data_IF_692936891860
#
_entry.id   IF_692936891860
#
_cell.length_a   1.000
_cell.length_b   1.000
_cell.length_c   1.000
_cell.angle_alpha   90.00
_cell.angle_beta   90.00
_cell.angle_gamma   90.00
#
_symmetry.space_group_name_H-M   'P 1'
#
loop_
_entity.id
_entity.type
_entity.pdbx_description
1 polymer ?
#
# COMPACT_ATOMS: atom_id res chain seq x y z
N UNK A 1 -9.66 34.17 26.31
CA UNK A 1 -10.17 33.36 25.18
C UNK A 1 -8.93 33.35 24.14
N UNK A 2 -8.29 32.19 24.02
CA UNK A 2 -7.16 32.00 23.10
C UNK A 2 -8.08 31.86 22.10
N UNK A 3 -7.35 33.20 21.05
CA UNK A 3 -7.90 32.76 19.14
C UNK A 3 -7.59 31.59 19.32
N UNK A 4 -8.11 30.63 18.34
CA UNK A 4 -7.70 29.51 18.46
C UNK A 4 -6.65 29.86 16.51
N UNK A 5 -5.53 29.80 16.58
CA UNK A 5 -5.15 29.78 14.85
C UNK A 5 -6.05 29.29 14.39
N UNK A 6 -6.41 29.57 13.13
CA UNK A 6 -7.29 28.80 12.14
C UNK A 6 -6.32 28.00 11.42
N UNK A 7 -6.14 26.97 12.11
CA UNK A 7 -5.42 25.73 10.68
C UNK A 7 -5.66 25.18 9.47
N UNK A 8 -5.56 25.19 8.64
CA UNK A 8 -6.32 24.60 7.90
C UNK A 8 -5.08 23.59 6.96
N UNK A 9 -5.93 22.08 7.18
CA UNK A 9 -4.71 21.14 6.65
C UNK A 9 -5.16 20.76 4.95
N UNK A 10 -4.12 21.48 4.07
CA UNK A 10 -3.89 20.62 2.70
C UNK A 10 -3.87 19.23 2.73
N UNK A 11 -4.17 18.19 2.95
CA UNK A 11 -3.27 16.64 2.71
C UNK A 11 -3.46 16.11 1.35
N UNK A 12 -3.86 17.23 0.28
CA UNK A 12 -3.66 16.55 -0.91
C UNK A 12 -2.27 17.03 -1.00
N UNK A 13 -1.74 18.35 -1.03
CA UNK A 13 -0.55 19.02 -1.33
C UNK A 13 0.67 18.36 0.20
N UNK A 14 0.43 18.12 1.34
CA UNK A 14 0.59 17.65 2.41
C UNK A 14 1.45 19.29 3.31
N UNK A 15 0.45 20.30 2.92
CA UNK A 15 0.46 21.31 3.94
C UNK A 15 0.11 21.80 4.51
N UNK A 16 0.27 22.40 5.71
CA UNK A 16 -0.40 23.41 6.65
C UNK A 16 -0.68 24.62 6.48
N UNK A 17 -1.34 25.52 6.31
CA UNK A 17 -1.52 26.94 6.45
C UNK A 17 -2.32 27.67 7.69
N UNK A 18 -1.61 28.62 7.83
CA UNK A 18 -1.67 29.00 9.33
C UNK A 18 -1.30 30.36 8.98
N UNK A 19 -2.33 31.30 9.67
CA UNK A 19 -2.54 32.74 9.63
C UNK A 19 -2.13 33.18 11.45
N UNK A 20 -1.33 34.14 10.75
CA UNK A 20 -0.94 35.04 12.30
C UNK A 20 -2.05 36.14 12.08
N UNK A 21 -1.98 36.55 13.09
CA UNK A 21 -3.10 37.66 13.52
C UNK A 21 -2.34 39.29 13.13
N UNK A 22 -1.72 38.76 11.84
CA UNK A 22 -1.46 39.95 11.34
C UNK A 22 -1.97 39.92 10.05
N UNK A 23 -2.65 38.74 9.84
CA UNK A 23 -3.48 38.26 8.62
C UNK A 23 -1.93 37.49 7.38
N UNK A 24 -0.88 37.71 7.76
CA UNK A 24 -0.34 36.71 6.99
C UNK A 24 -0.28 35.42 7.08
N UNK A 25 0.02 34.90 5.47
CA UNK A 25 -0.70 33.91 5.70
C UNK A 25 0.70 32.38 6.01
N UNK A 26 1.12 31.81 6.88
CA UNK A 26 2.43 31.02 7.01
C UNK A 26 2.17 29.63 6.40
N UNK A 27 2.47 28.96 5.27
CA UNK A 27 2.99 27.70 5.08
C UNK A 27 3.70 26.36 5.26
N UNK A 28 3.85 25.56 5.88
CA UNK A 28 4.48 24.25 6.21
C UNK A 28 3.92 23.20 5.75
N UNK A 29 5.38 22.27 5.72
CA UNK A 29 5.42 21.20 5.08
C UNK A 29 4.79 20.69 6.08
N UNK A 30 3.70 19.20 6.11
CA UNK A 30 3.37 18.39 7.23
C UNK A 30 3.82 17.01 6.76
N UNK A 31 4.74 16.32 6.88
CA UNK A 31 5.14 14.84 6.12
C UNK A 31 4.00 13.90 6.80
N UNK A 32 3.16 14.33 7.92
CA UNK A 32 2.34 13.14 8.03
C UNK A 32 0.59 12.78 7.61
N UNK A 33 0.86 14.00 7.19
CA UNK A 33 -0.59 14.11 6.00
C UNK A 33 -0.42 14.00 4.53
N UNK A 34 0.40 13.55 4.07
CA UNK A 34 0.91 13.39 2.52
C UNK A 34 0.60 12.01 2.35
N UNK A 35 -0.17 12.27 0.64
CA UNK A 35 0.10 10.79 -0.43
C UNK A 35 1.05 10.14 -0.78
N UNK A 36 1.65 9.09 -0.34
CA UNK A 36 2.92 8.85 -1.43
C UNK A 36 4.33 9.25 -0.27
N UNK A 37 3.71 9.45 0.58
CA UNK A 37 4.68 9.99 1.94
C UNK A 37 6.24 9.04 1.51
N UNK A 38 7.38 9.06 1.76
CA UNK A 38 8.44 8.42 1.55
C UNK A 38 9.88 9.13 2.69
N UNK A 39 9.97 8.25 3.48
CA UNK A 39 10.57 8.40 4.34
C UNK A 39 12.08 7.92 4.08
N UNK A 40 13.44 9.02 4.47
CA UNK A 40 14.49 8.88 3.81
C UNK A 40 15.51 8.08 5.24
N UNK A 41 15.52 6.58 4.40
CA UNK A 41 16.41 5.87 5.47
C UNK A 41 17.75 6.49 5.19
N UNK A 42 18.03 6.97 4.44
CA UNK A 42 19.56 7.47 4.29
C UNK A 42 19.82 8.55 4.41
N UNK A 43 19.44 9.62 5.67
CA UNK A 43 19.55 10.69 5.88
C UNK A 43 20.72 10.62 6.76
N UNK A 44 20.81 11.63 6.48
CA UNK A 44 22.93 12.46 6.61
C UNK A 44 24.26 11.76 5.96
N UNK A 45 23.72 10.53 5.06
CA UNK A 45 24.89 9.54 3.94
C UNK A 45 24.92 10.50 2.77
N UNK A 46 25.70 11.15 2.54
CA UNK A 46 26.66 12.04 1.61
C UNK A 46 26.80 11.06 0.21
N UNK A 47 26.35 11.63 -0.53
CA UNK A 47 26.89 11.25 -2.24
C UNK A 47 26.47 12.22 -3.20
N UNK A 48 27.51 12.19 -3.47
CA UNK A 48 28.31 13.36 -4.63
C UNK A 48 27.36 13.71 -6.10
N UNK A 49 27.47 12.80 -6.31
CA UNK A 49 26.51 12.23 -8.03
C UNK A 49 25.29 12.47 -8.14
N UNK A 50 24.44 12.63 -6.79
CA UNK A 50 22.84 12.95 -6.77
C UNK A 50 22.61 14.13 -5.95
N UNK A 51 23.91 14.48 -5.30
CA UNK A 51 23.57 16.12 -4.35
C UNK A 51 22.72 17.42 -5.00
N UNK A 52 22.88 17.40 -6.54
CA UNK A 52 22.19 18.69 -6.79
C UNK A 52 20.43 18.05 -7.25
N UNK A 53 20.54 16.77 -7.19
CA UNK A 53 18.69 16.20 -7.47
C UNK A 53 17.71 16.09 -6.24
N UNK A 54 16.71 16.24 -6.51
CA UNK A 54 15.67 16.73 -5.35
C UNK A 54 14.06 16.41 -5.86
N UNK A 55 13.47 15.73 -4.90
CA UNK A 55 12.30 14.80 -5.39
C UNK A 55 11.15 16.38 -5.15
N UNK A 56 11.06 16.50 -6.04
CA UNK A 56 9.37 17.75 -5.48
C UNK A 56 7.99 17.51 -5.56
N UNK A 57 7.54 17.65 -4.87
CA UNK A 57 5.78 17.07 -4.96
C UNK A 57 5.02 18.02 -4.91
N UNK A 58 3.92 17.58 -5.89
CA UNK A 58 2.77 18.93 -6.11
C UNK A 58 1.35 18.34 -5.32
N UNK A 59 0.45 18.62 -6.04
CA UNK A 59 -0.77 17.70 -5.71
C UNK A 59 -0.92 16.28 -5.88
N UNK A 60 -1.47 16.02 -5.09
CA UNK A 60 -2.24 14.48 -4.86
C UNK A 60 -0.98 13.77 -5.22
N UNK A 61 -0.75 12.49 -6.17
CA UNK A 61 0.28 11.76 -6.30
C UNK A 61 1.43 12.35 -7.56
N UNK A 62 1.45 13.49 -7.70
CA UNK A 62 2.46 13.93 -8.69
C UNK A 62 3.66 14.55 -8.46
N UNK A 63 4.73 13.42 -8.38
CA UNK A 63 5.87 13.92 -8.01
C UNK A 63 6.87 13.76 -9.19
N UNK A 64 7.63 14.92 -9.14
CA UNK A 64 8.82 14.33 -10.33
C UNK A 64 10.66 15.10 -9.59
N UNK A 65 11.64 14.33 -10.14
CA UNK A 65 12.79 14.56 -9.72
C UNK A 65 13.56 16.04 -10.10
N UNK A 66 13.77 17.12 -9.77
CA UNK A 66 14.12 18.16 -10.84
C UNK A 66 15.95 18.42 -10.10
N UNK A 67 16.50 19.15 -10.96
CA UNK A 67 18.05 19.20 -11.10
C UNK A 67 17.94 21.24 -10.05
N UNK A 68 18.73 20.92 -9.43
CA UNK A 68 18.86 22.63 -8.38
C UNK A 68 20.14 23.40 -9.23
N UNK A 69 19.36 24.10 -10.29
CA UNK A 69 20.51 25.19 -10.83
C UNK A 69 20.39 26.39 -10.11
N UNK A 70 19.68 26.71 -9.23
CA UNK A 70 19.52 27.87 -8.35
C UNK A 70 21.20 27.72 -7.56
N UNK A 71 21.71 27.17 -7.39
CA UNK A 71 23.28 27.59 -6.77
C UNK A 71 22.68 27.99 -4.93
N UNK A 72 20.93 27.99 -4.57
CA UNK A 72 21.04 27.70 -3.25
C UNK A 72 20.71 26.50 -2.62
N UNK A 73 20.67 26.77 -1.23
CA UNK A 73 20.88 25.52 -0.20
C UNK A 73 19.81 25.12 0.00
N UNK A 74 19.19 24.33 -0.71
CA UNK A 74 17.47 23.51 -0.48
C UNK A 74 17.34 22.75 0.54
N UNK A 75 16.48 22.23 1.37
CA UNK A 75 16.06 21.54 2.33
C UNK A 75 15.07 21.03 2.41
N UNK A 76 14.46 19.68 2.83
CA UNK A 76 13.34 18.95 2.84
C UNK A 76 12.25 19.46 3.23
N UNK A 77 11.00 19.74 2.83
CA UNK A 77 10.61 20.98 3.43
C UNK A 77 10.14 22.54 2.99
N UNK A 78 10.85 22.68 2.02
CA UNK A 78 11.13 23.87 1.34
C UNK A 78 9.76 23.80 0.27
N UNK A 79 9.35 25.16 0.27
CA UNK A 79 8.91 25.47 -1.13
C UNK A 79 9.66 25.95 -2.20
N UNK A 80 9.46 25.58 -3.38
CA UNK A 80 9.95 25.74 -4.65
C UNK A 80 9.55 26.36 -6.05
N UNK A 81 10.32 26.96 -6.55
CA UNK A 81 9.74 27.24 -7.82
C UNK A 81 10.68 26.41 -8.45
N UNK A 82 9.98 25.77 -9.64
CA UNK A 82 10.22 24.57 -11.03
C UNK A 82 10.05 24.95 -12.29
N UNK A 83 10.56 24.67 -13.00
CA UNK A 83 9.73 24.67 -14.30
C UNK A 83 8.73 23.22 -14.78
N UNK A 84 8.14 24.33 -15.41
CA UNK A 84 6.94 23.63 -15.98
C UNK A 84 7.39 24.05 -18.00
N UNK A 85 6.33 23.18 -18.15
CA UNK A 85 5.96 23.11 -19.88
C UNK A 85 5.63 24.52 -20.69
N UNK A 86 4.83 25.47 -19.33
CA UNK A 86 4.82 26.90 -19.73
C UNK A 86 4.53 27.87 -18.21
N UNK A 87 5.89 28.82 -17.91
CA UNK A 87 5.88 29.24 -16.84
C UNK A 87 6.28 28.82 -15.96
N UNK A 88 6.05 28.92 -15.07
CA UNK A 88 6.27 28.09 -13.72
C UNK A 88 5.57 27.51 -12.57
N UNK A 89 6.10 26.31 -12.04
CA UNK A 89 5.36 25.66 -11.10
C UNK A 89 5.85 25.79 -9.37
N UNK A 90 5.30 25.63 -9.01
CA UNK A 90 5.56 25.88 -7.22
C UNK A 90 5.61 24.44 -6.35
N UNK A 91 6.14 23.70 -5.94
CA UNK A 91 6.20 22.27 -5.17
C UNK A 91 6.88 22.24 -4.16
N UNK A 92 6.59 21.51 -3.45
CA UNK A 92 7.30 21.19 -2.15
C UNK A 92 8.94 20.17 -2.22
N UNK A 93 9.93 20.37 -1.66
CA UNK A 93 10.90 19.09 -1.51
C UNK A 93 10.70 18.19 -0.80
N UNK A 94 10.12 16.65 -1.14
CA UNK A 94 10.28 15.73 -0.12
C UNK A 94 11.28 14.98 -0.11
N UNK A 95 12.26 14.83 -1.06
CA UNK A 95 13.57 13.52 -0.70
C UNK A 95 14.78 14.97 -0.84
N UNK A 96 15.81 14.36 -0.33
CA UNK A 96 17.33 15.13 -1.02
C UNK A 96 18.09 13.98 -0.68
N UNK A 97 19.13 13.67 -1.19
CA UNK A 97 20.47 12.84 -0.77
C UNK A 97 20.57 11.63 -1.95
N UNK A 98 21.07 10.33 -0.92
CA UNK A 98 21.05 9.00 -1.93
C UNK A 98 20.07 8.36 -2.15
N UNK A 99 19.06 8.05 -1.33
CA UNK A 99 17.68 7.88 -1.73
C UNK A 99 17.08 7.77 -2.99
N UNK A 100 17.33 9.34 -4.08
CA UNK A 100 16.86 9.79 -5.05
C UNK A 100 17.52 8.34 -6.01
N UNK A 101 18.87 8.56 -5.91
CA UNK A 101 19.54 7.07 -6.82
C UNK A 101 18.65 6.30 -6.60
N UNK A 102 18.33 5.72 -5.44
CA UNK A 102 17.65 4.52 -5.73
C UNK A 102 15.90 4.59 -6.45
N UNK A 103 15.38 5.87 -6.56
CA UNK A 103 14.47 6.22 -6.61
C UNK A 103 14.52 6.35 -8.99
N UNK A 104 15.75 6.58 -9.11
CA UNK A 104 15.79 6.68 -10.41
C UNK A 104 16.13 5.49 -11.22
N UNK A 105 16.77 4.52 -9.87
CA UNK A 105 16.82 2.85 -10.50
C UNK A 105 15.42 2.08 -10.77
N UNK A 106 14.78 2.63 -9.84
CA UNK A 106 13.62 2.00 -9.51
C UNK A 106 12.53 2.41 -10.75
N UNK A 107 12.13 3.61 -11.30
CA UNK A 107 11.93 4.16 -12.37
C UNK A 107 12.40 4.00 -13.79
N UNK A 108 13.54 3.24 -13.52
CA UNK A 108 14.35 3.24 -15.15
C UNK A 108 14.93 4.20 -15.57
N UNK A 109 15.26 5.33 -15.12
CA UNK A 109 15.98 6.61 -15.29
C UNK A 109 17.31 6.66 -15.12
N UNK A 110 18.48 6.96 -16.21
CA UNK A 110 19.38 6.80 -15.95
C UNK A 110 19.85 8.31 -15.96
N UNK A 111 20.64 8.61 -14.76
CA UNK A 111 21.02 10.35 -14.31
C UNK A 111 21.75 11.08 -15.86
N UNK A 112 22.86 10.07 -16.11
CA UNK A 112 23.05 10.66 -17.11
C UNK A 112 22.63 11.55 -18.36
N UNK A 113 21.72 10.50 -19.24
CA UNK A 113 20.83 10.73 -20.47
C UNK A 113 19.98 11.56 -20.35
N UNK A 114 19.39 11.57 -19.01
CA UNK A 114 18.20 11.88 -18.47
C UNK A 114 18.39 14.16 -18.32
N UNK A 115 17.67 14.48 -19.39
CA UNK A 115 17.34 15.46 -18.92
C UNK A 115 16.27 16.41 -18.11
N UNK A 116 16.84 16.47 -16.96
CA UNK A 116 15.91 16.48 -15.37
C UNK A 116 15.82 18.31 -15.68
N UNK A 117 14.22 18.70 -15.34
CA UNK A 117 13.24 19.84 -15.20
C UNK A 117 14.48 20.92 -14.04
N UNK A 118 14.08 21.85 -14.20
CA UNK A 118 15.35 22.77 -13.21
C UNK A 118 14.32 23.35 -12.12
N UNK A 119 15.10 23.75 -11.28
CA UNK A 119 14.60 24.61 -9.87
C UNK A 119 15.63 25.71 -9.88
N UNK A 120 14.64 26.56 -10.50
CA UNK A 120 14.94 28.62 -9.59
C UNK A 120 15.61 28.63 -9.21
N UNK A 121 14.72 28.72 -8.00
CA UNK A 121 14.66 29.26 -6.39
C UNK A 121 13.87 28.80 -5.73
N UNK A 122 13.85 28.89 -4.48
CA UNK A 122 13.30 29.36 -3.10
C UNK A 122 11.77 30.25 -3.23
N UNK A 123 10.90 29.80 -3.23
CA UNK A 123 9.33 30.26 -2.96
C UNK A 123 9.50 31.81 -2.38
N UNK A 124 9.05 32.89 -3.02
CA UNK A 124 8.94 34.04 -2.67
C UNK A 124 7.50 33.77 -1.36
N UNK A 125 7.24 34.98 -0.44
CA UNK A 125 5.58 34.51 -0.01
C UNK A 125 4.92 35.24 -0.81
N UNK A 126 5.18 36.33 -1.65
CA UNK A 126 4.49 36.38 -3.24
C UNK A 126 3.99 35.71 -4.04
N UNK A 127 4.83 34.65 -3.80
CA UNK A 127 4.65 32.61 -4.96
C UNK A 127 3.53 31.83 -4.58
N UNK A 128 4.17 32.34 -2.76
CA UNK A 128 3.02 31.32 -1.79
C UNK A 128 1.20 32.09 -1.73
N UNK A 129 1.36 32.88 -1.81
CA UNK A 129 0.02 33.92 -1.66
C UNK A 129 -0.59 33.46 -3.00
N UNK A 130 -0.06 33.64 -4.20
CA UNK A 130 -0.75 33.49 -5.54
C UNK A 130 -1.06 32.17 -5.44
N UNK A 131 -0.35 30.98 -5.26
CA UNK A 131 -0.58 29.53 -5.23
C UNK A 131 -1.30 29.36 -4.19
N UNK A 132 -1.80 30.02 -3.59
CA UNK A 132 -3.02 29.98 -2.44
C UNK A 132 -4.64 30.40 -3.20
N UNK A 133 -4.31 31.44 -3.64
CA UNK A 133 -4.97 32.07 -4.67
C UNK A 133 -5.54 31.15 -5.55
N UNK A 134 -4.50 30.44 -5.99
CA UNK A 134 -5.01 29.52 -7.14
C UNK A 134 -5.50 27.87 -6.59
N UNK A 135 -5.10 27.70 -5.78
CA UNK A 135 -5.99 26.28 -4.50
C UNK A 135 -7.04 26.95 -4.11
N UNK A 136 -7.23 28.12 -3.82
CA UNK A 136 -8.37 28.58 -3.19
C UNK A 136 -9.87 28.42 -4.81
N UNK A 137 -9.20 28.62 -5.80
CA UNK A 137 -9.79 28.48 -7.03
C UNK A 137 -10.46 26.88 -7.61
N UNK A 138 -9.54 26.09 -6.85
CA UNK A 138 -9.75 25.12 -7.79
C UNK A 138 -11.36 24.06 -7.24
N UNK A 139 -11.47 23.91 -6.28
CA UNK A 139 -12.92 23.09 -5.90
C UNK A 139 -14.09 23.87 -6.86
N UNK A 140 -14.46 25.64 -6.70
CA UNK A 140 -15.22 26.08 -7.18
C UNK A 140 -14.89 25.64 -8.77
N UNK A 141 -14.15 25.54 -9.05
CA UNK A 141 -13.44 25.17 -10.71
C UNK A 141 -14.09 23.98 -11.29
N UNK A 142 -13.92 22.64 -10.50
CA UNK A 142 -13.98 21.66 -10.47
C UNK A 142 -15.54 21.35 -10.33
N UNK A 143 -16.23 22.27 -9.63
CA UNK A 143 -17.93 21.59 -9.92
C UNK A 143 -18.41 22.40 -10.96
N UNK A 144 -17.81 23.63 -11.59
CA UNK A 144 -18.40 24.34 -12.59
C UNK A 144 -18.18 23.56 -13.57
N UNK A 145 -17.34 22.61 -13.86
CA UNK A 145 -16.76 22.15 -14.80
C UNK A 145 -17.31 20.60 -15.02
N UNK A 146 -17.72 19.94 -14.00
CA UNK A 146 -19.21 19.17 -13.80
C UNK A 146 -19.97 19.31 -14.90
N UNK A 147 -20.51 20.73 -13.76
CA UNK A 147 -21.95 21.06 -14.74
C UNK A 147 -21.74 21.22 -16.70
N UNK A 148 -20.76 21.85 -16.66
CA UNK A 148 -20.39 22.02 -17.97
C UNK A 148 -20.45 21.00 -18.67
N UNK A 149 -19.86 19.78 -18.14
CA UNK A 149 -19.63 18.81 -19.02
C UNK A 149 -20.99 17.97 -19.04
N UNK A 150 -21.57 18.03 -18.17
CA UNK A 150 -23.66 17.32 -18.05
C UNK A 150 -24.02 18.03 -18.85
N UNK A 151 -23.91 19.22 -19.01
CA UNK A 151 -25.00 20.38 -20.28
C UNK A 151 -24.66 20.07 -21.77
N UNK A 152 -23.54 19.90 -21.64
CA UNK A 152 -22.83 18.67 -22.90
C UNK A 152 -23.40 17.63 -23.44
N UNK A 153 -23.68 16.97 -22.66
CA UNK A 153 -24.05 15.08 -22.33
C UNK A 153 -22.93 14.65 -22.75
N UNK A 154 -21.78 14.91 -21.99
CA UNK A 154 -20.54 14.14 -22.24
C UNK A 154 -20.39 13.17 -21.28
N UNK A 155 -19.95 11.55 -22.18
CA UNK A 155 -20.30 10.54 -21.13
C UNK A 155 -18.81 10.54 -20.47
N UNK A 156 -18.64 11.50 -19.61
CA UNK A 156 -17.11 12.17 -18.42
C UNK A 156 -17.45 12.04 -17.27
N UNK A 157 -16.51 12.01 -16.94
CA UNK A 157 -16.40 12.30 -15.05
C UNK A 157 -14.86 13.29 -14.99
N UNK A 158 -15.08 14.41 -14.47
CA UNK A 158 -13.99 15.11 -13.94
C UNK A 158 -13.68 15.09 -12.41
N UNK A 159 -12.78 14.35 -12.19
CA UNK A 159 -12.32 13.68 -10.89
C UNK A 159 -11.82 14.57 -9.96
N UNK A 160 -10.73 15.53 -10.64
CA UNK A 160 -9.90 16.72 -10.11
C UNK A 160 -9.51 17.29 -11.25
N UNK A 161 -8.75 18.88 -10.05
CA UNK A 161 -8.52 19.90 -11.07
C UNK A 161 -7.49 21.01 -10.19
N UNK A 162 -6.11 20.82 -11.06
CA UNK A 162 -4.99 21.41 -10.39
C UNK A 162 -4.50 22.46 -11.55
N UNK A 163 -4.12 23.18 -10.41
CA UNK A 163 -3.90 24.79 -11.17
C UNK A 163 -2.48 24.85 -11.37
N UNK A 164 -1.35 25.24 -11.74
CA UNK A 164 -0.07 25.30 -11.72
C UNK A 164 -0.20 26.64 -10.85
N UNK A 165 1.09 26.74 -10.28
CA UNK A 165 1.79 27.56 -9.01
C UNK A 165 1.55 29.29 -9.39
N UNK A 166 1.76 29.57 -10.80
CA UNK A 166 1.21 31.29 -11.31
C UNK A 166 -0.08 31.61 -11.54
N UNK A 167 -0.71 30.01 -11.36
CA UNK A 167 -2.23 30.09 -11.86
C UNK A 167 -2.89 30.43 -13.61
N UNK A 168 -1.72 30.42 -14.65
CA UNK A 168 -1.92 30.34 -15.66
C UNK A 168 -2.87 29.68 -16.61
N UNK A 169 -2.23 28.33 -16.05
CA UNK A 169 -2.22 27.15 -16.61
C UNK A 169 -3.65 26.17 -15.34
N UNK A 170 -4.10 25.53 -15.90
CA UNK A 170 -5.18 24.18 -14.75
C UNK A 170 -5.29 22.83 -15.93
N UNK A 171 -4.74 21.79 -15.18
CA UNK A 171 -4.72 20.32 -15.17
C UNK A 171 -6.48 19.72 -14.66
N UNK A 172 -7.22 19.40 -15.74
CA UNK A 172 -7.90 19.12 -15.85
C UNK A 172 -8.16 17.51 -15.37
N UNK A 173 -8.06 16.62 -14.87
CA UNK A 173 -8.00 15.15 -14.57
C UNK A 173 -9.60 14.70 -14.59
N UNK A 174 -9.61 13.30 -15.30
CA UNK A 174 -11.30 12.77 -16.35
C UNK A 174 -10.89 11.45 -16.23
N UNK A 175 -11.87 10.62 -15.74
CA UNK A 175 -12.15 9.77 -16.28
C UNK A 175 -12.77 9.69 -17.41
N UNK A 176 -12.97 8.68 -18.46
CA UNK A 176 -14.01 7.86 -19.31
C UNK A 176 -13.48 6.77 -19.75
N UNK A 177 -14.37 5.87 -19.95
CA UNK A 177 -14.78 4.78 -20.78
C UNK A 177 -14.44 4.66 -22.04
N UNK A 178 -15.20 5.37 -23.07
CA UNK A 178 -14.77 5.80 -24.26
C UNK A 178 -13.96 6.93 -24.63
N UNK A 179 -13.09 7.20 -25.81
CA UNK A 179 -12.93 8.26 -26.43
C UNK A 179 -13.99 9.43 -26.33
N UNK A 180 -13.58 10.59 -25.57
CA UNK A 180 -15.03 11.99 -25.85
C UNK A 180 -14.00 12.96 -26.54
N UNK A 181 -15.14 13.23 -27.43
CA UNK A 181 -14.73 14.83 -27.77
C UNK A 181 -15.32 15.68 -27.38
N UNK A 182 -13.88 16.59 -26.66
CA UNK A 182 -14.08 17.77 -25.69
C UNK A 182 -13.87 18.85 -26.33
N UNK A 183 -13.96 19.30 -27.79
CA UNK A 183 -13.27 20.20 -28.23
C UNK A 183 -14.52 21.40 -28.12
N UNK A 184 -15.74 21.32 -28.02
CA UNK A 184 -16.18 22.73 -26.95
C UNK A 184 -16.25 22.57 -26.01
N UNK A 185 -16.37 21.76 -24.85
CA UNK A 185 -16.09 21.55 -23.52
C UNK A 185 -14.61 22.64 -23.69
N UNK A 186 -13.34 22.62 -24.14
CA UNK A 186 -12.29 23.44 -23.83
C UNK A 186 -12.52 24.97 -24.13
N UNK A 187 -13.71 25.27 -25.34
CA UNK A 187 -13.81 26.64 -25.73
C UNK A 187 -14.64 27.07 -24.54
N UNK A 188 -15.61 26.49 -24.18
CA UNK A 188 -16.33 26.74 -22.96
C UNK A 188 -15.86 27.23 -21.07
N UNK A 189 -14.85 26.24 -21.50
CA UNK A 189 -13.55 26.21 -20.13
C UNK A 189 -12.68 27.44 -20.18
N UNK A 190 -12.76 27.55 -21.87
CA UNK A 190 -11.25 29.13 -21.81
C UNK A 190 -12.04 30.19 -21.71
N UNK A 191 -13.39 30.20 -22.04
CA UNK A 191 -14.00 31.19 -22.14
C UNK A 191 -14.87 31.71 -19.98
N UNK A 192 -15.09 30.35 -19.65
CA UNK A 192 -15.35 31.01 -18.46
C UNK A 192 -14.40 31.35 -17.50
N UNK A 193 -13.11 30.25 -17.66
CA UNK A 193 -12.05 30.81 -16.79
C UNK A 193 -10.89 31.24 -16.81
N UNK A 194 -10.79 31.54 -18.35
CA UNK A 194 -9.55 32.60 -18.67
C UNK A 194 -8.39 32.25 -18.68
N UNK A 195 -8.13 30.75 -18.67
CA UNK A 195 -6.75 29.88 -18.49
C UNK A 195 -6.37 29.53 -19.52
N UNK A 196 -4.86 28.70 -19.70
CA UNK A 196 -4.61 27.41 -20.10
C UNK A 196 -5.54 26.05 -20.24
N UNK A 197 -5.91 25.27 -20.94
CA UNK A 197 -6.75 24.40 -20.08
C UNK A 197 -5.75 23.42 -20.83
N UNK A 198 -5.31 21.94 -19.80
CA UNK A 198 -4.70 20.77 -19.92
C UNK A 198 -5.68 19.66 -19.82
N UNK A 199 -6.31 18.82 -20.50
CA UNK A 199 -7.29 17.80 -20.11
C UNK A 199 -6.61 16.60 -20.04
N UNK A 200 -6.51 15.53 -18.85
CA UNK A 200 -5.41 14.67 -18.60
C UNK A 200 -6.73 13.25 -18.39
N UNK A 201 -6.75 12.61 -19.16
CA UNK A 201 -7.18 11.11 -19.05
C UNK A 201 -6.49 10.19 -17.90
N UNK A 202 -6.97 10.23 -17.20
CA UNK A 202 -6.42 9.00 -15.91
C UNK A 202 -7.57 7.77 -16.30
N UNK A 203 -6.88 5.88 -15.76
CA UNK A 203 -7.42 5.30 -15.47
C UNK A 203 -8.21 5.23 -14.40
N UNK A 204 -9.39 4.16 -13.97
CA UNK A 204 -9.78 4.26 -12.82
C UNK A 204 -8.93 3.78 -11.60
N UNK A 205 -7.68 3.07 -11.76
CA UNK A 205 -7.13 2.99 -10.58
C UNK A 205 -5.83 3.75 -10.01
N UNK A 206 -5.78 5.04 -11.09
CA UNK A 206 -4.94 6.57 -10.61
C UNK A 206 -6.71 7.64 -10.20
N UNK A 207 -7.47 7.45 -10.39
CA UNK A 207 -8.69 7.72 -10.03
C UNK A 207 -9.14 7.54 -8.71
N UNK A 208 -8.70 6.16 -8.20
CA UNK A 208 -8.80 5.66 -6.73
C UNK A 208 -7.88 5.83 -5.86
N UNK A 209 -6.71 6.51 -6.29
CA UNK A 209 -5.66 6.96 -5.96
C UNK A 209 -5.48 8.29 -5.86
N UNK A 210 -6.20 9.32 -6.45
CA UNK A 210 -6.32 10.62 -6.45
C UNK A 210 -8.05 10.72 -4.95
N UNK A 211 -8.74 9.62 -5.01
CA UNK A 211 -9.52 9.93 -4.00
C UNK A 211 -9.34 9.65 -2.79
N UNK A 212 -8.74 8.33 -2.84
CA UNK A 212 -7.87 7.39 -1.62
C UNK A 212 -9.04 6.54 -1.71
N UNK A 213 -9.04 6.05 -0.44
CA UNK A 213 -10.28 5.09 0.39
C UNK A 213 -9.29 4.07 1.32
N UNK A 214 -10.18 3.17 1.72
CA UNK A 214 -9.91 1.73 2.22
C UNK A 214 -9.76 0.65 1.42
N UNK A 215 -9.14 -0.35 1.62
CA UNK A 215 -8.92 -1.43 0.61
C UNK A 215 -9.39 -2.52 1.89
N UNK A 216 -9.68 -3.92 1.29
CA UNK A 216 -10.06 -4.91 1.63
C UNK A 216 -9.52 -5.27 2.87
N UNK A 217 -8.14 -5.24 3.32
CA UNK A 217 -7.42 -5.51 4.20
C UNK A 217 -7.73 -4.41 4.81
N UNK A 218 -8.46 -3.42 5.39
CA UNK A 218 -8.52 -2.45 6.37
C UNK A 218 -7.66 -1.38 6.22
N UNK A 219 -6.49 -1.43 5.10
CA UNK A 219 -5.33 -0.43 5.64
C UNK A 219 -6.21 0.90 4.00
N UNK A 220 -5.22 1.62 4.15
CA UNK A 220 -5.38 2.74 3.30
C UNK A 220 -4.93 2.46 1.56
N UNK A 221 -5.99 2.66 0.63
CA UNK A 221 -5.12 2.26 -0.65
C UNK A 221 -3.89 2.01 -1.20
N UNK A 222 -3.33 1.35 -1.38
CA UNK A 222 -1.91 1.31 -1.97
C UNK A 222 -1.05 1.99 -2.88
N UNK A 223 -2.34 2.80 -3.93
CA UNK A 223 -2.55 3.75 -4.78
C UNK A 223 -2.27 4.71 -4.40
N UNK A 224 -3.21 5.44 -3.31
CA UNK A 224 -2.71 6.22 -2.53
C UNK A 224 -1.27 6.79 -1.11
N UNK A 225 -0.95 5.44 -1.09
CA UNK A 225 -0.21 5.55 -0.34
C UNK A 225 1.05 5.43 -0.21
N UNK A 226 1.87 4.16 -1.32
CA UNK A 226 3.04 3.87 -1.88
C UNK A 226 3.53 3.62 -3.28
N UNK A 227 2.13 3.19 -3.92
CA UNK A 227 2.33 2.58 -5.09
C UNK A 227 2.11 3.45 -6.18
N UNK A 228 2.67 3.71 -7.67
CA UNK A 228 2.61 4.53 -8.35
C UNK A 228 2.71 4.09 -9.75
N UNK A 229 3.30 3.23 -9.83
CA UNK A 229 3.46 2.19 -11.28
C UNK A 229 2.55 1.30 -11.12
N UNK A 230 1.82 0.73 -11.80
CA UNK A 230 0.72 0.00 -11.96
C UNK A 230 1.38 -1.19 -13.41
N UNK A 231 1.54 -2.09 -13.48
CA UNK A 231 1.49 -3.17 -13.86
C UNK A 231 -0.01 -3.78 -14.38
N UNK A 232 0.02 -4.33 -15.12
CA UNK A 232 -0.74 -5.49 -16.18
C UNK A 232 -1.07 -6.54 -15.18
N UNK A 233 -2.04 -6.88 -14.56
CA UNK A 233 -2.18 -7.97 -13.35
C UNK A 233 -2.76 -9.28 -14.11
N UNK A 234 -1.81 -10.67 -14.21
CA UNK A 234 -2.67 -11.54 -14.90
C UNK A 234 -3.32 -12.31 -13.96
N UNK A 235 -4.01 -13.48 -15.00
CA UNK A 235 -4.97 -14.55 -13.86
C UNK A 235 -4.41 -15.47 -13.37
N UNK A 236 -2.81 -15.64 -13.92
CA UNK A 236 -1.66 -16.15 -13.46
C UNK A 236 -1.04 -16.34 -12.39
N UNK A 237 -0.95 -14.61 -11.75
CA UNK A 237 -0.26 -14.34 -10.80
C UNK A 237 -1.21 -14.93 -9.55
N UNK A 238 -2.70 -14.92 -9.72
CA UNK A 238 -3.66 -15.67 -8.75
C UNK A 238 -3.86 -16.95 -8.78
N UNK A 239 -3.37 -17.69 -9.46
CA UNK A 239 -3.25 -19.05 -9.73
C UNK A 239 -1.86 -19.51 -8.66
N UNK A 240 -0.71 -18.37 -8.54
CA UNK A 240 0.40 -19.19 -8.26
C UNK A 240 0.41 -18.58 -6.56
N UNK A 241 -0.99 -18.12 -6.32
CA UNK A 241 -1.43 -17.84 -5.22
C UNK A 241 -2.39 -18.71 -4.61
N UNK A 242 -2.63 -19.43 -4.62
CA UNK A 242 -4.10 -20.33 -4.75
C UNK A 242 -5.37 -19.35 -4.44
N UNK A 243 -5.28 -18.12 -5.29
CA UNK A 243 -6.23 -17.50 -4.85
C UNK A 243 -7.35 -18.14 -6.03
N UNK A 244 -9.47 -17.86 -5.53
CA UNK A 244 -10.27 -18.33 -5.43
C UNK A 244 -10.68 -17.42 -7.02
N UNK A 245 -10.83 -17.47 -8.55
CA UNK A 245 -10.60 -16.79 -9.73
C UNK A 245 -11.53 -16.21 -9.98
N UNK A 246 -12.29 -16.05 -9.19
CA UNK A 246 -14.08 -15.31 -8.71
C UNK A 246 -13.90 -13.76 -9.46
N UNK A 247 -13.72 -12.96 -10.23
CA UNK A 247 -13.71 -11.63 -10.62
C UNK A 247 -13.99 -10.65 -9.47
N UNK A 248 -15.23 -10.65 -8.75
CA UNK A 248 -15.67 -10.44 -7.79
C UNK A 248 -14.91 -9.93 -6.07
N UNK A 249 -14.43 -11.46 -5.85
CA UNK A 249 -12.94 -11.37 -4.95
C UNK A 249 -11.98 -10.74 -5.47
N UNK A 250 -10.99 -10.91 -6.74
CA UNK A 250 -10.26 -10.10 -6.90
C UNK A 250 -10.09 -9.23 -7.55
N UNK A 251 -11.34 -8.48 -7.63
CA UNK A 251 -11.39 -6.79 -8.24
C UNK A 251 -11.15 -6.39 -6.86
N UNK A 252 -10.54 -5.02 -6.87
CA UNK A 252 -10.19 -3.92 -5.89
C UNK A 252 -11.65 -2.96 -5.72
N UNK A 253 -11.08 -1.86 -5.46
CA UNK A 253 -12.10 -0.72 -5.04
C UNK A 253 -12.18 0.15 -6.51
N UNK A 254 -11.04 -0.18 -7.10
CA UNK A 254 -10.78 0.52 -8.95
C UNK A 254 -11.71 -0.19 -9.72
N UNK A 255 -12.00 -1.36 -9.60
CA UNK A 255 -13.44 -2.26 -10.10
C UNK A 255 -12.11 -3.30 -11.48
N UNK A 256 -10.93 -2.79 -11.13
CA UNK A 256 -9.64 -3.74 -11.98
C UNK A 256 -9.39 -4.65 -10.66
N UNK A 257 -8.49 -5.85 -11.31
CA UNK A 257 -7.97 -6.98 -10.37
C UNK A 257 -6.46 -6.11 -9.46
N UNK A 258 -6.90 -6.70 -8.03
CA UNK A 258 -6.06 -5.98 -6.83
C UNK A 258 -4.56 -5.88 -7.21
N UNK A 259 -3.72 -4.95 -7.42
CA UNK A 259 -2.40 -5.04 -7.42
C UNK A 259 -1.47 -5.97 -6.88
N UNK A 260 -2.23 -6.07 -5.22
CA UNK A 260 -1.35 -6.72 -4.18
C UNK A 260 -1.43 -8.10 -5.05
N UNK A 261 -1.76 -8.66 -5.69
CA UNK A 261 -2.10 -9.85 -6.22
C UNK A 261 -0.56 -10.01 -6.77
N UNK A 262 -0.13 -9.44 -7.96
CA UNK A 262 1.40 -8.65 -8.38
C UNK A 262 2.35 -8.81 -7.46
N UNK A 263 2.21 -8.06 -6.51
CA UNK A 263 2.75 -7.23 -5.15
C UNK A 263 3.40 -8.15 -4.60
N UNK A 264 2.32 -9.33 -4.11
CA UNK A 264 2.94 -10.61 -3.31
C UNK A 264 3.82 -11.96 -4.46
N UNK A 265 3.33 -11.60 -5.47
CA UNK A 265 3.38 -12.93 -6.64
C UNK A 265 5.28 -13.51 -6.41
N UNK A 266 6.11 -12.25 -6.20
CA UNK A 266 7.35 -12.82 -6.18
C UNK A 266 7.95 -13.83 -4.77
N UNK A 267 7.45 -13.29 -4.01
CA UNK A 267 7.55 -14.21 -2.65
C UNK A 267 6.68 -15.12 -2.87
N UNK A 268 5.73 -15.50 -3.09
CA UNK A 268 4.80 -16.87 -3.31
C UNK A 268 5.61 -17.77 -4.31
N UNK A 269 6.00 -17.17 -5.48
CA UNK A 269 7.11 -17.79 -6.28
C UNK A 269 8.30 -18.81 -5.83
N UNK A 270 8.74 -17.29 -4.55
CA UNK A 270 10.15 -17.48 -4.14
C UNK A 270 9.97 -18.92 -2.84
N UNK A 271 9.24 -18.77 -2.07
CA UNK A 271 8.26 -20.24 -1.07
C UNK A 271 7.80 -21.17 -1.81
N UNK A 272 7.21 -21.17 -2.84
CA UNK A 272 6.63 -22.16 -3.29
C UNK A 272 8.05 -23.06 -4.11
N UNK A 273 9.10 -22.46 -4.36
CA UNK A 273 10.75 -22.96 -4.82
C UNK A 273 10.92 -24.25 -3.27
N UNK A 274 11.18 -23.60 -2.33
CA UNK A 274 11.36 -24.10 -1.55
C UNK A 274 10.34 -25.31 -1.18
N UNK A 275 9.36 -25.68 -1.44
CA UNK A 275 8.30 -26.71 -0.89
C UNK A 275 8.89 -27.74 -2.15
N UNK A 276 8.54 -29.02 -1.10
CA UNK A 276 9.20 -30.39 -1.96
C UNK A 276 7.31 -30.37 -3.15
N UNK A 277 7.65 -31.22 -4.39
CA UNK A 277 6.84 -31.64 -4.97
C UNK A 277 6.15 -32.76 -4.60
N UNK A 278 5.11 -32.76 -4.47
CA UNK A 278 4.69 -34.35 -4.03
C UNK A 278 3.79 -34.57 -5.21
N UNK A 279 3.95 -36.08 -5.78
CA UNK A 279 3.14 -36.52 -7.12
C UNK A 279 2.14 -37.37 -6.71
N UNK A 280 3.23 -38.47 -5.73
CA UNK A 280 2.74 -39.34 -5.15
C UNK A 280 2.28 -39.48 -3.71
N UNK A 281 1.11 -40.37 -3.09
CA UNK A 281 0.86 -40.70 -1.70
C UNK A 281 1.97 -40.80 -0.68
N UNK A 282 2.25 -39.91 0.30
CA UNK A 282 3.09 -40.03 1.34
C UNK A 282 3.22 -41.74 1.36
N UNK A 283 4.14 -42.58 1.75
CA UNK A 283 4.01 -44.49 1.73
C UNK A 283 4.40 -43.63 3.71
N UNK A 284 3.57 -44.02 4.40
CA UNK A 284 3.73 -43.85 6.13
C UNK A 284 3.42 -45.94 6.47
N UNK A 285 3.87 -45.75 7.86
CA UNK A 285 3.99 -46.98 8.58
C UNK A 285 2.45 -47.46 8.73
N UNK A 286 1.64 -46.52 9.01
CA UNK A 286 0.23 -47.07 9.04
C UNK A 286 -0.98 -46.64 7.84
N UNK A 287 -0.26 -46.88 6.65
CA UNK A 287 -0.50 -46.50 5.34
C UNK A 287 -0.33 -45.06 4.36
N UNK A 288 -0.92 -44.89 3.49
CA UNK A 288 -0.73 -43.94 2.33
C UNK A 288 -1.77 -42.53 2.81
N UNK A 289 -0.62 -41.85 2.81
CA UNK A 289 -1.27 -40.38 3.19
C UNK A 289 -1.33 -39.27 1.42
N UNK A 290 -2.68 -38.69 1.76
CA UNK A 290 -2.42 -37.76 0.54
C UNK A 290 -2.34 -36.28 0.62
N UNK A 291 -1.88 -35.54 0.04
CA UNK A 291 -1.69 -34.33 -0.11
C UNK A 291 -3.32 -33.47 -0.60
N UNK A 292 -3.60 -32.82 0.42
CA UNK A 292 -4.77 -32.06 0.41
C UNK A 292 -5.11 -30.58 0.55
N UNK A 293 -3.90 -29.97 1.01
CA UNK A 293 -3.84 -28.24 1.45
C UNK A 293 -2.29 -28.35 1.09
N UNK A 294 -1.85 -27.33 0.34
CA UNK A 294 -0.20 -26.71 0.74
C UNK A 294 -0.74 -24.75 1.05
N UNK A 295 -0.04 -24.51 2.46
CA UNK A 295 -0.10 -23.32 2.48
C UNK A 295 1.65 -23.04 2.59
N UNK A 296 1.56 -22.49 1.28
CA UNK A 296 3.10 -22.07 0.70
C UNK A 296 3.93 -21.18 1.69
N UNK A 297 3.61 -20.44 2.00
CA UNK A 297 3.70 -19.37 2.89
C UNK A 297 4.25 -19.47 4.28
N UNK A 298 3.73 -20.44 4.93
CA UNK A 298 3.42 -21.14 5.95
C UNK A 298 4.95 -22.38 5.92
N UNK A 299 5.08 -22.95 5.26
CA UNK A 299 5.63 -23.86 4.49
C UNK A 299 5.05 -25.49 5.07
N UNK A 300 4.09 -25.21 5.18
CA UNK A 300 2.91 -26.04 6.29
C UNK A 300 2.03 -27.76 4.88
N UNK A 301 2.35 -28.31 4.40
CA UNK A 301 1.59 -29.55 4.05
C UNK A 301 0.60 -30.43 4.77
N UNK A 302 -0.95 -30.52 4.27
CA UNK A 302 -1.77 -30.83 4.81
C UNK A 302 -2.16 -32.01 4.00
N UNK A 303 -1.38 -33.07 5.31
CA UNK A 303 -1.76 -34.79 4.24
C UNK A 303 -3.19 -35.38 5.44
N UNK A 304 -3.71 -36.25 4.55
CA UNK A 304 -4.98 -37.37 5.17
C UNK A 304 -4.90 -38.53 4.76
N UNK A 305 -5.35 -39.23 5.61
CA UNK A 305 -5.31 -41.23 5.57
C UNK A 305 -6.10 -41.09 4.36
N UNK A 306 -7.29 -40.06 3.88
CA UNK A 306 -8.36 -40.44 2.79
C UNK A 306 -8.47 -39.22 2.31
N UNK A 307 -8.28 -39.57 0.95
CA UNK A 307 -8.29 -38.98 -0.21
C UNK A 307 -9.21 -37.60 -0.19
N UNK A 308 -10.50 -38.23 0.38
CA UNK A 308 -11.90 -37.56 0.00
C UNK A 308 -12.40 -36.56 0.97
N UNK A 309 -11.66 -37.04 2.21
CA UNK A 309 -12.44 -36.28 3.46
C UNK A 309 -11.11 -35.23 3.70
N UNK A 310 -11.97 -34.66 4.11
CA UNK A 310 -11.02 -33.14 5.16
C UNK A 310 -11.01 -32.76 6.42
N UNK A 311 -11.77 -33.91 7.15
CA UNK A 311 -11.86 -33.72 8.51
C UNK A 311 -10.10 -34.06 9.22
N UNK A 312 -9.85 -34.88 8.80
CA UNK A 312 -8.79 -35.35 9.64
C UNK A 312 -7.54 -35.15 9.34
N UNK A 313 -7.38 -33.76 9.30
CA UNK A 313 -5.67 -33.58 8.24
C UNK A 313 -4.88 -32.78 9.15
N UNK A 314 -3.68 -33.67 9.19
CA UNK A 314 -2.65 -33.36 10.00
C UNK A 314 -1.51 -32.43 9.34
N UNK A 315 -0.71 -31.46 9.78
CA UNK A 315 0.68 -30.88 9.25
C UNK A 315 1.31 -31.15 9.25
N UNK A 316 2.34 -31.18 8.20
CA UNK A 316 4.02 -31.40 8.03
C UNK A 316 4.30 -30.40 7.94
N UNK A 317 5.78 -30.12 8.43
CA UNK A 317 6.65 -28.80 7.46
C UNK A 317 7.42 -29.82 6.42
N UNK A 318 7.68 -28.47 5.59
CA UNK A 318 8.15 -28.89 4.20
C UNK A 318 8.87 -29.34 4.26
N UNK A 319 9.96 -29.47 4.98
CA UNK A 319 11.29 -30.25 5.60
C UNK A 319 11.36 -31.59 5.64
N UNK A 320 10.72 -31.99 6.77
CA UNK A 320 10.09 -33.33 7.03
C UNK A 320 9.26 -34.47 5.99
N UNK A 321 8.42 -32.91 5.07
CA UNK A 321 8.25 -33.41 3.72
C UNK A 321 9.04 -34.26 2.90
N UNK A 322 10.05 -33.60 2.82
CA UNK A 322 11.15 -33.97 1.69
C UNK A 322 11.88 -35.23 2.38
N UNK A 323 12.33 -34.93 3.78
CA UNK A 323 12.67 -36.16 4.37
C UNK A 323 11.59 -37.36 4.19
N UNK A 324 10.64 -37.69 4.24
CA UNK A 324 9.66 -38.56 4.42
C UNK A 324 9.82 -38.96 2.88
N UNK A 325 9.79 -38.08 1.59
CA UNK A 325 9.89 -38.41 0.07
C UNK A 325 11.28 -39.24 -0.12
N UNK A 326 12.04 -38.57 0.67
CA UNK A 326 13.75 -39.31 0.61
C UNK A 326 14.01 -40.39 1.14
N UNK A 327 13.14 -40.84 2.23
CA UNK A 327 12.96 -42.58 2.76
C UNK A 327 12.36 -43.32 2.00
N UNK A 328 11.00 -42.72 1.52
CA UNK A 328 10.16 -43.26 0.34
C UNK A 328 10.58 -43.71 -1.05
N UNK A 329 11.66 -43.36 -1.41
CA UNK A 329 12.67 -43.49 -2.49
C UNK A 329 13.71 -44.55 -1.88
N UNK A 330 14.36 -44.43 -0.75
CA UNK A 330 14.89 -45.55 -0.01
C UNK A 330 14.49 -46.94 0.14
N UNK A 331 12.90 -46.94 -0.48
CA UNK A 331 12.00 -48.26 0.04
C UNK A 331 11.78 -48.11 1.49
N UNK A 332 12.06 -47.03 2.64
CA UNK A 332 12.19 -47.14 3.98
C UNK A 332 10.60 -46.24 4.14
N UNK A 333 9.50 -46.59 4.83
CA UNK A 333 8.43 -46.05 5.44
C UNK A 333 8.59 -45.48 6.70
N UNK A 334 8.23 -44.52 6.37
CA UNK A 334 8.42 -43.17 7.73
C UNK A 334 7.00 -43.49 8.43
N UNK A 335 7.56 -42.69 9.74
CA UNK A 335 6.90 -42.59 10.93
C UNK A 335 5.58 -42.30 10.95
N UNK A 336 4.15 -42.38 11.59
CA UNK A 336 3.10 -42.59 11.40
C UNK A 336 2.71 -40.95 11.74
N UNK A 337 1.67 -40.36 11.08
CA UNK A 337 1.28 -38.75 11.13
C UNK A 337 0.77 -38.45 12.46
N UNK A 338 0.22 -39.00 13.12
CA UNK A 338 -0.37 -38.82 14.38
C UNK A 338 0.59 -38.75 15.83
N UNK A 339 1.94 -39.21 15.28
CA UNK A 339 3.02 -38.91 16.46
C UNK A 339 3.69 -37.62 16.78
N UNK A 340 3.00 -36.93 15.59
CA UNK A 340 3.66 -34.92 15.40
C UNK A 340 2.72 -34.46 16.00
N UNK A 341 1.91 -34.96 16.48
CA UNK A 341 0.85 -34.19 17.81
C UNK A 341 1.47 -34.10 19.32
N UNK A 342 2.72 -33.43 19.32
CA UNK A 342 3.53 -32.70 19.95
C UNK A 342 1.99 -32.10 20.72
N UNK A 343 1.51 -31.98 21.82
CA UNK A 343 1.08 -30.71 22.27
C UNK A 343 1.78 -29.61 22.15
N UNK A 344 1.51 -28.68 20.99
CA UNK A 344 1.04 -26.98 20.92
C UNK A 344 0.01 -26.43 21.90
N UNK A 345 0.88 -26.26 22.99
CA UNK A 345 0.13 -25.47 24.24
C UNK A 345 -0.43 -23.96 23.15
N UNK A 346 -1.61 -24.08 23.08
CA UNK A 346 -2.08 -22.88 22.92
C UNK A 346 -1.48 -21.75 23.41
N UNK A 347 -1.84 -20.41 22.96
CA UNK A 347 -0.84 -19.24 23.65
C UNK A 347 -1.66 -18.67 24.16
N UNK A 348 -1.49 -18.75 25.65
CA UNK A 348 -2.46 -17.71 27.14
C UNK A 348 -2.47 -16.04 26.65
N UNK A 349 -3.12 -16.00 26.22
CA UNK A 349 -3.34 -14.55 25.80
C UNK A 349 -4.01 -13.71 27.00
N UNK A 350 -2.76 -13.17 27.92
CA UNK A 350 -2.94 -12.42 28.83
C UNK A 350 -3.59 -10.99 28.33
N UNK A 351 -5.12 -10.81 29.12
CA UNK A 351 -5.12 -9.33 28.48
C UNK A 351 -4.87 -8.55 29.46
N UNK A 352 -4.46 -7.16 28.87
CA UNK A 352 -3.80 -6.17 29.36
C UNK A 352 -4.66 -5.78 30.65
N UNK A 353 -6.08 -5.90 30.88
CA UNK A 353 -6.80 -6.01 32.15
C UNK A 353 -6.93 -6.82 33.03
N UNK A 354 -6.21 -7.20 33.99
CA UNK A 354 -5.82 -7.98 35.28
C UNK A 354 -7.08 -8.95 35.38
N UNK A 355 -8.21 -9.56 34.27
CA UNK A 355 -9.08 -10.76 34.28
C UNK A 355 -8.46 -11.60 33.96
N UNK A 356 -9.38 -12.94 34.92
CA UNK A 356 -8.55 -14.32 34.62
C UNK A 356 -8.82 -14.96 33.19
N UNK A 357 -8.01 -15.56 32.70
CA UNK A 357 -8.07 -16.17 31.42
C UNK A 357 -9.70 -16.76 31.10
N UNK A 358 -9.80 -16.62 29.57
CA UNK A 358 -11.10 -17.16 29.14
C UNK A 358 -11.27 -18.81 29.26
N UNK A 359 -10.26 -19.38 29.53
CA UNK A 359 -10.24 -20.75 29.52
C UNK A 359 -10.96 -21.49 30.90
N UNK A 360 -10.93 -20.88 31.63
CA UNK A 360 -11.78 -20.95 33.10
C UNK A 360 -13.23 -22.07 32.95
N UNK A 361 -13.69 -21.77 32.12
CA UNK A 361 -14.93 -22.44 32.14
C UNK A 361 -15.37 -24.08 30.97
N UNK A 362 -13.96 -24.26 30.49
CA UNK A 362 -13.72 -25.45 29.35
C UNK A 362 -13.06 -26.80 30.26
N UNK A 363 -12.98 -26.35 31.78
CA UNK A 363 -12.94 -27.74 32.35
C UNK A 363 -13.73 -28.59 31.99
N UNK A 364 -13.91 -29.81 31.28
CA UNK A 364 -15.03 -30.67 31.62
C UNK A 364 -14.40 -31.63 32.69
N UNK A 365 -15.57 -31.52 33.78
CA UNK A 365 -15.52 -32.44 34.75
C UNK A 365 -15.38 -34.33 34.90
N UNK A 366 -13.98 -34.32 34.84
CA UNK A 366 -13.82 -36.16 35.08
C UNK A 366 -14.04 -36.50 36.28
N UNK A 367 -14.26 -37.76 36.13
CA UNK A 367 -15.67 -38.67 37.14
C UNK A 367 -14.51 -39.03 38.59
N UNK A 368 -14.58 -38.79 39.60
CA UNK A 368 -13.78 -38.77 40.49
C UNK A 368 -13.96 -40.66 40.83
N UNK A 369 -12.88 -41.63 40.25
CA UNK A 369 -12.71 -42.98 41.15
C UNK A 369 -12.88 -42.42 42.22
N UNK A 370 -13.61 -43.41 43.56
CA UNK A 370 -14.28 -43.86 44.94
C UNK A 370 -12.81 -44.78 45.11
N UNK A 371 -11.98 -44.23 46.01
CA UNK A 371 -10.51 -45.22 46.29
C UNK A 371 -10.74 -45.84 47.94
N UNK A 372 -10.90 -46.98 47.91
CA UNK A 372 -11.33 -47.38 49.37
C UNK A 372 -10.15 -47.75 50.13
N UNK A 373 -9.83 -46.61 51.34
CA UNK A 373 -9.19 -46.58 52.02
C UNK A 373 -9.18 -48.11 53.18
N UNK A 374 -8.81 -49.45 53.45
CA UNK A 374 -9.05 -50.33 54.10
C UNK A 374 -7.33 -50.12 54.81
N UNK A 375 -7.60 -49.74 56.06
CA UNK A 375 -6.67 -48.75 57.35
C UNK A 375 -6.69 -50.25 58.49
N UNK A 376 -6.19 -51.28 58.66
CA UNK A 376 -5.96 -51.55 59.72
C UNK A 376 -4.75 -51.00 61.10
N UNK A 377 -5.70 -50.50 61.82
CA UNK A 377 -5.06 -50.30 63.17
C UNK A 377 -5.08 -51.01 64.33
N UNK A 378 -3.38 -51.93 64.43
CA UNK A 378 -3.00 -52.23 65.18
C UNK A 378 -1.97 -52.11 66.61
N UNK A 379 -2.95 -51.28 67.35
CA UNK A 379 -2.19 -50.95 68.88
C UNK A 379 -0.54 -50.74 68.86
N UNK A 380 0.06 -50.53 70.09
CA UNK A 380 0.33 -49.77 71.05
C UNK A 380 0.64 -48.70 71.70
N UNK A 381 0.03 -48.43 72.95
CA UNK A 381 0.74 -48.27 74.00
C UNK A 381 1.59 -47.59 74.50
N UNK A 382 2.00 -45.98 75.13
CA UNK A 382 1.87 -45.86 76.34
C UNK A 382 1.29 -44.79 76.95
#
# INVERSE_FOLDING_TARGET
>A
MIMEKSRVYDCQRGCEITHNENGETNCSYNPNCCKLSVFNWLDGIVQEDVAHLFEVRFKNTRKGIYKNESGQNLRIGEFVVVEAQNGYDLGIITLAGPIIARQLKRDRIDPETYEFKKIYRKARPADIEKWQEAIAREHRTMIRSRQMAADLELNMKIGDVEFQGDGTKAIFYYIADERVDFRQLIKNFAEEFRIRIEMKQIGARQEAGLIGGLGVCGQALCCSRYMNDFQSITTQAARCQDLSLNPQKLAGQCGKLKCCINYEASAYIDAQNHMPRVHEPLQLEDGEAFLLKTDILRGIMWFSYDAHNMANMVPLKAEQVTAIIDMNKKGKKAPSLLESKGKEKSPEFFSAAGEESISRFDETKSPRKKNNRNRKNKRKQQ
#
